data_IF_933322303352
#
_entry.id   IF_933322303352
#
_cell.length_a   1.000
_cell.length_b   1.000
_cell.length_c   1.000
_cell.angle_alpha   90.00
_cell.angle_beta   90.00
_cell.angle_gamma   90.00
#
_symmetry.space_group_name_H-M   'P 1'
#
loop_
_entity.id
_entity.type
_entity.pdbx_description
1 polymer ?
#
# COMPACT_ATOMS: atom_id res chain seq x y z
N UNK A 1 -29.87 0.39 -11.03
CA UNK A 1 -28.81 1.15 -10.50
C UNK A 1 -27.87 0.38 -10.92
N UNK A 2 -26.61 1.21 -11.47
CA UNK A 2 -25.37 0.45 -12.07
C UNK A 2 -24.50 0.01 -10.86
N UNK A 3 -24.01 -1.20 -10.81
CA UNK A 3 -23.64 -1.69 -9.88
C UNK A 3 -21.83 -0.87 -9.65
N UNK A 4 -21.86 -0.62 -8.35
CA UNK A 4 -20.59 0.14 -7.74
C UNK A 4 -19.19 -1.05 -7.42
N UNK A 5 -18.20 -1.26 -7.83
CA UNK A 5 -17.58 -1.86 -6.85
C UNK A 5 -16.53 -0.82 -6.40
N UNK A 6 -16.68 -0.85 -5.18
CA UNK A 6 -15.98 0.09 -4.23
C UNK A 6 -14.38 -0.87 -3.32
N UNK A 7 -13.35 -0.54 -3.56
CA UNK A 7 -11.92 -0.97 -3.52
C UNK A 7 -11.11 0.10 -2.62
N UNK A 8 -11.54 -0.05 -1.18
CA UNK A 8 -10.25 0.39 -0.45
C UNK A 8 -8.74 0.21 -0.84
N UNK A 9 -7.69 1.12 -0.47
CA UNK A 9 -6.42 0.97 -0.70
C UNK A 9 -5.04 2.00 0.15
N UNK A 10 -4.83 1.14 0.97
CA UNK A 10 -3.45 1.96 1.91
C UNK A 10 -2.63 2.86 1.27
N UNK A 11 -2.17 3.96 2.12
CA UNK A 11 -0.95 4.62 1.76
C UNK A 11 0.13 4.32 0.97
N UNK A 12 0.45 5.17 -0.05
CA UNK A 12 1.45 4.32 -1.11
C UNK A 12 1.02 3.56 -2.02
N UNK A 13 0.33 2.37 -1.60
CA UNK A 13 -0.93 1.71 -2.60
C UNK A 13 -1.35 3.01 -3.69
N UNK A 14 -0.82 3.02 -5.22
CA UNK A 14 -1.39 3.68 -6.38
C UNK A 14 -2.04 2.86 -7.61
N UNK A 15 -3.88 2.59 -6.87
CA UNK A 15 -4.18 1.87 -7.97
C UNK A 15 -4.78 2.53 -9.53
N UNK A 16 -4.31 3.51 -9.84
CA UNK A 16 -4.59 4.00 -11.05
C UNK A 16 -4.40 3.26 -12.18
N UNK A 17 -3.14 2.07 -12.12
CA UNK A 17 -3.02 1.66 -13.59
C UNK A 17 -4.51 0.65 -13.79
N UNK A 18 -4.95 -0.24 -12.68
CA UNK A 18 -6.20 -0.74 -12.79
C UNK A 18 -7.16 0.23 -13.34
N UNK A 19 -7.52 0.87 -12.19
CA UNK A 19 -8.54 2.28 -13.04
C UNK A 19 -8.50 2.45 -14.09
N UNK A 20 -7.96 2.82 -14.68
CA UNK A 20 -7.62 2.79 -16.29
C UNK A 20 -7.93 1.54 -17.40
N UNK A 21 -7.34 0.32 -16.91
CA UNK A 21 -7.68 -0.85 -17.05
C UNK A 21 -9.31 -1.35 -17.25
N UNK A 22 -9.71 -0.78 -15.62
CA UNK A 22 -11.51 -0.74 -15.67
C UNK A 22 -11.96 0.36 -16.64
N UNK A 23 -11.79 1.08 -16.88
CA UNK A 23 -12.81 2.34 -17.53
C UNK A 23 -12.62 1.58 -19.23
N UNK A 24 -11.58 1.15 -19.52
CA UNK A 24 -10.97 -0.18 -20.96
C UNK A 24 -12.26 -0.83 -20.97
N UNK A 25 -12.32 -1.52 -20.22
CA UNK A 25 -13.00 -2.89 -19.66
C UNK A 25 -14.41 -3.14 -19.72
N UNK A 26 -14.65 -1.92 -18.75
CA UNK A 26 -16.33 -2.12 -18.49
C UNK A 26 -16.56 -0.21 -18.02
N UNK A 27 -16.93 0.59 -19.98
CA UNK A 27 -16.82 1.61 -19.98
C UNK A 27 -18.83 2.27 -19.60
N UNK A 28 -19.35 1.47 -18.95
CA UNK A 28 -20.46 1.39 -18.39
C UNK A 28 -20.63 1.13 -16.48
N UNK A 29 -19.54 0.73 -16.23
CA UNK A 29 -19.59 0.27 -14.72
C UNK A 29 -18.53 1.04 -13.90
N UNK A 30 -19.34 0.99 -12.66
CA UNK A 30 -18.47 2.23 -11.71
C UNK A 30 -17.70 1.65 -10.91
N UNK A 31 -16.20 2.21 -10.58
CA UNK A 31 -15.06 1.86 -9.86
C UNK A 31 -15.07 2.61 -9.07
N UNK A 32 -14.89 2.82 -7.44
CA UNK A 32 -14.72 3.67 -6.63
C UNK A 32 -13.92 3.57 -5.73
N UNK A 33 -12.30 4.13 -5.74
CA UNK A 33 -10.83 3.97 -5.17
C UNK A 33 -11.49 4.47 -4.22
N UNK A 34 -10.92 4.30 -2.73
CA UNK A 34 -11.08 5.01 -1.45
C UNK A 34 -9.50 4.68 -0.68
N UNK A 35 -9.17 6.05 -0.80
CA UNK A 35 -8.24 5.75 0.42
C UNK A 35 -8.23 5.49 1.97
N UNK A 36 -7.66 4.17 2.38
CA UNK A 36 -8.27 4.32 3.78
C UNK A 36 -6.53 3.67 4.45
N UNK A 37 -6.43 3.74 6.07
CA UNK A 37 -5.41 3.32 6.41
C UNK A 37 -5.73 2.30 6.47
N UNK A 38 -5.17 0.80 7.40
CA UNK A 38 -5.14 -0.31 6.98
C UNK A 38 -6.20 -0.97 8.11
N UNK A 39 -6.32 -0.96 8.71
CA UNK A 39 -7.62 -0.92 9.95
C UNK A 39 -8.89 -0.59 9.46
N UNK A 40 -8.63 0.54 9.00
CA UNK A 40 -10.26 1.29 8.38
C UNK A 40 -10.25 0.75 7.11
N UNK A 41 -9.48 0.11 6.39
CA UNK A 41 -9.80 -0.56 4.85
C UNK A 41 -10.22 -2.11 5.17
N UNK A 42 -9.87 -2.85 5.87
CA UNK A 42 -10.31 -3.92 6.34
C UNK A 42 -11.41 -4.17 7.46
N UNK A 43 -11.78 -2.39 8.32
CA UNK A 43 -13.36 -2.70 9.07
C UNK A 43 -14.31 -2.17 7.79
N UNK A 44 -13.73 -1.84 6.81
CA UNK A 44 -14.65 -1.50 5.43
C UNK A 44 -15.00 -2.32 4.63
N UNK A 45 -14.22 -3.74 5.04
CA UNK A 45 -14.55 -5.34 4.02
C UNK A 45 -15.62 -5.66 5.05
N UNK A 46 -15.52 -5.74 6.24
CA UNK A 46 -16.16 -6.25 7.33
C UNK A 46 -17.48 -5.43 7.38
N UNK A 47 -18.21 -4.05 7.61
CA UNK A 47 -19.07 -3.74 7.40
C UNK A 47 -19.44 -3.48 6.31
N UNK A 48 -19.13 -4.05 4.61
CA UNK A 48 -19.27 -4.14 3.52
C UNK A 48 -19.61 -2.94 2.87
N UNK A 49 -18.84 -1.70 3.34
CA UNK A 49 -18.52 -0.17 2.72
C UNK A 49 -17.96 0.00 1.87
N UNK A 50 -16.95 -1.45 1.66
CA UNK A 50 -16.03 -1.52 0.36
C UNK A 50 -15.53 -2.95 0.15
N UNK A 51 -16.09 -3.40 -0.64
CA UNK A 51 -15.96 -4.93 -1.46
C UNK A 51 -14.81 -5.36 -1.75
N UNK A 52 -14.00 -4.63 -2.33
CA UNK A 52 -12.37 -5.55 -1.51
C UNK A 52 -11.65 -4.24 -1.24
N UNK A 53 -10.17 -4.75 -0.75
CA UNK A 53 -9.30 -3.63 -0.26
C UNK A 53 -7.73 -4.32 -0.79
N UNK A 54 -6.83 -2.99 -0.83
CA UNK A 54 -5.63 -3.22 -1.61
C UNK A 54 -4.70 -2.96 -0.31
N UNK A 55 -4.33 -3.91 0.60
CA UNK A 55 -3.57 -3.98 2.18
C UNK A 55 -1.94 -4.41 1.75
N UNK A 56 -1.42 -4.26 3.09
CA UNK A 56 -0.33 -4.77 3.11
C UNK A 56 -0.03 -5.86 4.36
N UNK A 57 0.73 -7.04 4.34
CA UNK A 57 0.79 -8.06 5.00
C UNK A 57 -0.68 -8.88 5.44
N UNK A 58 -1.18 -9.07 4.43
CA UNK A 58 -2.74 -9.97 4.89
C UNK A 58 -2.71 -11.01 4.38
N UNK A 59 -2.68 -12.00 4.82
CA UNK A 59 -2.87 -13.31 4.18
C UNK A 59 -4.93 -13.80 4.13
N UNK A 60 -4.95 -14.63 3.18
CA UNK A 60 -6.31 -15.16 3.37
C UNK A 60 -6.39 -15.98 5.03
N UNK A 61 -7.59 -16.16 5.46
CA UNK A 61 -8.19 -16.91 6.10
C UNK A 61 -9.61 -17.15 6.20
N UNK A 62 -10.30 -18.00 6.95
CA UNK A 62 -11.61 -18.14 6.65
C UNK A 62 -12.79 -17.06 6.67
N UNK A 63 -12.48 -15.85 6.64
CA UNK A 63 -13.31 -14.82 6.27
C UNK A 63 -13.02 -14.18 5.06
N UNK A 64 -11.79 -14.32 4.63
CA UNK A 64 -11.26 -12.98 3.62
C UNK A 64 -10.09 -14.09 2.46
N UNK A 65 -10.27 -13.84 1.41
CA UNK A 65 -9.34 -14.57 0.17
C UNK A 65 -8.56 -13.10 0.13
N UNK A 66 -7.04 -13.99 -0.04
CA UNK A 66 -6.16 -12.89 -0.67
C UNK A 66 -5.66 -13.49 -1.54
N UNK A 67 -5.10 -12.55 -2.19
CA UNK A 67 -4.29 -12.59 -3.39
C UNK A 67 -2.56 -11.58 -3.26
N UNK A 68 -1.91 -12.00 -3.00
CA UNK A 68 -0.62 -11.38 -2.87
C UNK A 68 0.08 -11.00 -4.55
N UNK A 69 0.21 -9.30 -4.87
CA UNK A 69 0.48 -8.82 -6.03
C UNK A 69 1.84 -8.25 -6.24
N UNK A 70 2.25 -7.47 -5.67
CA UNK A 70 4.32 -7.29 -5.48
C UNK A 70 4.53 -7.66 -4.49
N UNK A 71 5.68 -7.32 -4.04
CA UNK A 71 6.26 -6.85 -3.50
C UNK A 71 7.24 -5.21 -2.59
N UNK A 72 7.10 -4.42 -1.67
CA UNK A 72 7.86 -3.59 -1.40
C UNK A 72 8.87 -3.63 -0.54
N UNK A 73 9.85 -2.86 -1.13
CA UNK A 73 11.23 -2.73 0.09
C UNK A 73 11.39 -1.85 0.67
N UNK A 74 11.45 -1.58 2.27
CA UNK A 74 11.73 -1.17 3.46
C UNK A 74 12.86 0.05 2.69
N UNK A 75 12.65 1.16 2.90
CA UNK A 75 13.35 2.15 2.68
C UNK A 75 13.64 2.91 4.17
N UNK A 76 14.35 3.50 4.52
CA UNK A 76 14.96 4.48 5.37
C UNK A 76 14.78 5.96 4.70
N UNK A 77 14.04 6.38 5.76
CA UNK A 77 13.55 8.14 5.14
C UNK A 77 14.60 8.86 6.07
N UNK A 78 15.44 9.56 6.25
CA UNK A 78 16.00 10.45 7.12
C UNK A 78 16.40 11.89 6.02
N UNK A 79 16.92 12.99 7.17
CA UNK A 79 16.95 14.17 7.30
C UNK A 79 17.96 14.53 6.06
N UNK A 80 17.94 15.53 5.34
CA UNK A 80 19.02 15.60 3.65
C UNK A 80 20.47 15.42 4.18
N UNK A 81 20.85 16.26 5.87
CA UNK A 81 22.05 16.80 5.97
C UNK A 81 22.73 15.43 6.74
N UNK A 82 21.75 14.29 7.31
CA UNK A 82 22.36 13.26 8.51
C UNK A 82 23.33 12.10 7.42
N UNK A 83 23.88 11.53 8.17
CA UNK A 83 25.04 10.37 7.84
C UNK A 83 24.12 9.44 6.84
N UNK A 84 23.19 9.09 7.42
CA UNK A 84 22.60 8.73 6.46
C UNK A 84 22.02 8.49 5.17
N UNK A 85 22.15 9.97 4.74
CA UNK A 85 21.78 10.50 3.69
C UNK A 85 22.55 10.45 2.51
N UNK A 86 24.24 10.53 3.06
CA UNK A 86 25.13 10.29 2.59
C UNK A 86 25.33 8.73 1.87
N UNK A 87 24.30 7.90 2.42
CA UNK A 87 25.01 6.55 2.03
C UNK A 87 24.10 6.50 0.71
N UNK A 88 24.34 5.48 -0.08
CA UNK A 88 23.54 4.69 -1.30
C UNK A 88 22.80 3.72 -1.01
N UNK A 89 22.99 3.22 0.04
CA UNK A 89 22.31 1.97 1.28
C UNK A 89 22.38 1.94 2.21
N UNK A 90 21.99 1.48 3.25
CA UNK A 90 21.57 1.62 4.76
C UNK A 90 21.33 -0.29 5.21
N UNK A 91 21.85 -0.63 5.73
CA UNK A 91 21.52 -1.60 6.93
C UNK A 91 21.42 -1.60 8.03
N UNK A 92 20.46 -2.59 8.67
CA UNK A 92 20.41 -2.35 10.13
C UNK A 92 21.46 -1.39 11.02
N UNK A 93 22.67 -2.34 10.48
CA UNK A 93 23.34 -2.03 11.96
C UNK A 93 23.95 -0.50 11.88
N UNK A 94 23.84 0.28 11.18
CA UNK A 94 23.96 1.59 10.23
C UNK A 94 23.26 2.81 11.02
N UNK A 95 22.00 1.78 11.72
CA UNK A 95 20.80 2.90 12.31
C UNK A 95 21.28 2.51 13.54
N UNK A 96 22.37 2.14 14.21
CA UNK A 96 22.39 1.67 15.80
C UNK A 96 22.78 2.67 16.48
N UNK A 97 23.37 3.97 16.06
CA UNK A 97 22.98 5.46 16.52
C UNK A 97 21.96 6.22 16.19
N UNK A 98 21.37 5.77 15.61
CA UNK A 98 20.13 6.84 15.13
C UNK A 98 18.59 6.73 15.99
N UNK A 99 18.01 7.65 16.22
CA UNK A 99 16.89 7.24 16.87
C UNK A 99 15.63 7.42 15.39
N UNK A 100 15.31 5.89 15.98
CA UNK A 100 14.24 5.51 14.75
C UNK A 100 12.90 5.57 15.10
N UNK A 101 12.54 6.34 14.58
CA UNK A 101 10.67 6.90 14.69
C UNK A 101 9.61 5.31 14.87
N UNK A 102 9.37 5.36 15.46
CA UNK A 102 7.79 4.44 14.99
C UNK A 102 6.83 5.22 14.58
N UNK A 103 6.43 4.31 13.50
CA UNK A 103 5.57 4.38 12.60
C UNK A 103 4.58 3.42 12.62
N UNK A 104 3.11 3.67 12.48
CA UNK A 104 1.88 2.92 12.82
C UNK A 104 1.31 3.51 11.40
N UNK A 105 1.54 2.88 10.64
CA UNK A 105 0.86 2.55 8.84
C UNK A 105 -0.40 1.64 9.25
N UNK A 106 -1.29 0.82 10.22
CA UNK A 106 -2.36 0.03 10.92
C UNK A 106 -3.20 1.49 10.84
N UNK A 107 -3.24 2.56 11.50
CA UNK A 107 -4.16 4.07 11.16
C UNK A 107 -3.42 4.87 11.18
N UNK A 108 -2.84 5.32 10.29
CA UNK A 108 -2.20 6.37 10.03
C UNK A 108 -1.62 6.01 8.32
N UNK A 109 -0.94 7.17 7.84
CA UNK A 109 -0.51 6.76 6.33
C UNK A 109 1.17 7.41 6.37
N UNK A 110 1.76 7.95 7.69
CA UNK A 110 2.77 7.73 7.80
C UNK A 110 3.82 9.02 8.15
N UNK A 111 2.93 10.22 7.71
CA UNK A 111 3.00 11.34 7.57
C UNK A 111 3.46 11.95 8.94
N UNK A 112 2.82 12.00 10.00
CA UNK A 112 3.61 12.32 11.75
C UNK A 112 4.92 12.03 11.06
N UNK A 113 5.36 10.67 11.06
CA UNK A 113 6.65 10.19 11.54
C UNK A 113 7.69 11.10 10.24
N UNK A 114 7.38 10.86 9.12
CA UNK A 114 7.93 12.22 7.94
C UNK A 114 8.53 13.48 8.42
N UNK A 115 7.36 14.07 8.92
CA UNK A 115 7.43 15.25 9.53
C UNK A 115 8.65 15.61 10.81
N UNK A 116 8.65 14.57 11.73
CA UNK A 116 9.62 14.61 12.55
C UNK A 116 11.16 14.10 12.10
N UNK A 117 10.79 13.58 11.01
CA UNK A 117 12.35 13.03 10.32
C UNK A 117 12.84 14.60 9.63
N UNK A 118 11.71 15.54 8.85
CA UNK A 118 12.01 16.69 8.34
C UNK A 118 12.49 17.67 9.47
N UNK A 119 12.19 17.41 11.02
CA UNK A 119 12.02 18.28 11.98
C UNK A 119 13.42 17.51 12.31
N UNK A 120 14.25 16.93 12.02
CA UNK A 120 15.54 16.56 12.98
C UNK A 120 15.56 15.62 13.83
N UNK A 121 14.75 15.38 13.90
CA UNK A 121 14.13 13.94 15.36
C UNK A 121 14.75 12.74 15.19
N UNK A 122 14.68 11.98 13.93
CA UNK A 122 15.46 10.88 13.86
C UNK A 122 15.01 10.47 12.49
N UNK A 123 15.10 9.08 12.19
CA UNK A 123 14.64 8.85 10.48
C UNK A 123 14.03 7.80 10.92
N UNK A 124 12.94 7.07 9.99
CA UNK A 124 12.10 6.14 9.75
C UNK A 124 12.04 5.20 8.76
N UNK A 125 11.73 4.11 8.98
CA UNK A 125 11.67 2.79 8.35
C UNK A 125 10.35 2.64 7.75
N UNK A 126 9.98 2.88 5.94
CA UNK A 126 8.99 2.77 5.99
C UNK A 126 9.08 2.16 4.23
N UNK A 127 7.77 1.38 3.89
CA UNK A 127 7.68 1.15 2.86
C UNK A 127 7.71 1.91 1.56
N UNK A 128 8.62 1.51 0.60
CA UNK A 128 9.09 2.37 -1.00
C UNK A 128 7.74 3.37 -1.37
N UNK A 129 6.68 2.92 -1.14
CA UNK A 129 5.73 3.57 -1.68
C UNK A 129 5.20 4.39 -0.90
N UNK A 130 5.49 4.58 0.30
CA UNK A 130 4.87 5.38 1.19
C UNK A 130 5.95 6.41 1.61
N UNK A 131 7.16 5.83 1.55
CA UNK A 131 8.20 7.37 1.74
C UNK A 131 8.06 7.70 0.00
N UNK A 132 7.86 7.20 -1.02
CA UNK A 132 8.29 8.21 -2.23
C UNK A 132 6.62 9.08 -2.41
N UNK A 133 5.44 8.78 -2.03
CA UNK A 133 4.40 9.52 -1.62
C UNK A 133 4.23 10.75 -0.82
N UNK A 134 5.00 10.30 -0.07
CA UNK A 134 4.86 11.47 1.18
C UNK A 134 6.71 12.42 1.14
N UNK A 135 7.51 12.31 -0.03
CA UNK A 135 8.72 12.93 -0.60
C UNK A 135 8.67 14.04 -0.43
N UNK A 136 9.96 14.88 0.02
CA UNK A 136 9.76 16.59 0.29
C UNK A 136 11.66 16.72 -0.02
N UNK A 137 11.90 17.82 0.00
CA UNK A 137 13.00 18.45 -0.49
C UNK A 137 13.86 18.49 0.97
N UNK A 138 13.48 18.10 2.25
CA UNK A 138 14.35 18.28 3.49
C UNK A 138 14.59 16.74 4.18
N UNK A 139 14.10 16.22 3.14
CA UNK A 139 14.47 14.69 3.72
C UNK A 139 15.04 13.98 2.24
N UNK A 140 15.51 12.61 2.82
CA UNK A 140 15.92 11.59 1.35
C UNK A 140 15.69 10.05 2.18
N UNK A 141 15.30 9.00 0.96
CA UNK A 141 14.99 7.76 1.05
C UNK A 141 16.52 6.81 0.61
N UNK A 142 16.47 5.93 1.56
CA UNK A 142 17.69 5.15 1.19
C UNK A 142 17.16 3.57 1.45
N UNK A 143 17.48 2.39 0.44
CA UNK A 143 16.90 0.93 0.35
C UNK A 143 17.80 1.12 1.92
N UNK A 144 16.60 0.03 2.45
CA UNK A 144 17.11 -0.92 3.45
C UNK A 144 17.90 -1.89 3.35
N UNK A 145 18.97 -2.88 3.37
CA UNK A 145 18.99 -3.71 2.44
C UNK A 145 18.29 -5.12 3.33
N UNK A 146 18.73 -5.22 4.40
CA UNK A 146 18.73 -6.13 5.62
C UNK A 146 17.70 -6.60 6.10
N UNK A 147 16.33 -5.73 5.96
CA UNK A 147 14.92 -5.69 6.72
C UNK A 147 13.90 -6.69 5.99
N UNK A 148 13.01 -7.22 6.19
CA UNK A 148 12.10 -7.47 5.44
C UNK A 148 10.81 -6.64 4.40
N UNK A 149 10.86 -7.41 3.19
CA UNK A 149 9.72 -6.59 2.25
C UNK A 149 8.56 -6.87 2.84
N UNK A 150 7.24 -5.93 2.41
CA UNK A 150 6.00 -5.71 3.01
C UNK A 150 5.70 -6.39 1.52
N UNK A 151 4.47 -7.15 1.74
CA UNK A 151 3.55 -7.68 0.51
C UNK A 151 2.44 -6.88 0.62
N UNK A 152 2.22 -6.59 -0.35
CA UNK A 152 0.83 -5.70 -0.87
C UNK A 152 -0.24 -6.69 -1.18
N UNK A 153 -1.13 -7.13 -0.92
CA UNK A 153 -2.52 -7.86 -1.68
C UNK A 153 -3.55 -7.71 -1.81
N UNK A 154 -4.20 -7.72 -2.75
CA UNK A 154 -5.83 -7.79 -2.98
C UNK A 154 -6.81 -8.78 -1.97
N UNK A 155 -7.65 -8.28 -1.45
CA UNK A 155 -8.59 -8.48 -0.23
C UNK A 155 -9.78 -8.66 -0.27
N UNK A 156 -10.69 -9.70 -0.14
CA UNK A 156 -11.71 -9.40 -0.70
C UNK A 156 -12.94 -11.16 0.32
N UNK A 157 -14.29 -10.21 0.92
CA UNK A 157 -14.73 -11.31 1.70
C UNK A 157 -15.06 -12.78 1.10
N UNK A 158 -15.30 -13.91 1.69
CA UNK A 158 -15.47 -14.51 1.33
C UNK A 158 -17.03 -15.16 1.08
N UNK A 159 -17.75 -14.47 2.24
CA UNK A 159 -18.90 -14.82 2.36
C UNK A 159 -20.01 -14.20 1.64
N UNK A 160 -19.29 -12.75 0.45
CA UNK A 160 -20.60 -12.28 0.00
C UNK A 160 -19.35 -11.49 -0.83
N UNK A 161 -18.81 -12.46 -2.19
CA UNK A 161 -18.54 -12.01 -3.13
C UNK A 161 -19.12 -10.82 -3.90
N UNK A 162 -18.39 -9.65 -4.24
CA UNK A 162 -19.16 -8.64 -5.31
C UNK A 162 -18.67 -9.08 -6.45
N UNK A 163 -20.38 -9.17 -7.39
CA UNK A 163 -20.36 -10.11 -8.80
C UNK A 163 -19.10 -8.82 -9.64
N UNK A 164 -18.88 -7.87 -9.77
CA UNK A 164 -17.95 -7.23 -10.62
C UNK A 164 -16.46 -7.59 -10.10
N UNK A 165 -16.25 -8.36 -8.70
CA UNK A 165 -14.93 -9.11 -7.86
C UNK A 165 -14.00 -9.45 -9.04
N UNK A 166 -14.63 -10.67 -9.59
CA UNK A 166 -13.99 -11.60 -10.94
C UNK A 166 -13.23 -10.95 -11.88
N UNK A 167 -13.95 -9.74 -12.18
CA UNK A 167 -13.26 -8.76 -13.11
C UNK A 167 -12.36 -7.82 -12.57
N UNK A 168 -12.55 -7.10 -11.33
CA UNK A 168 -11.29 -6.75 -11.26
C UNK A 168 -10.09 -7.75 -10.55
N UNK A 169 -10.08 -8.85 -10.18
CA UNK A 169 -9.67 -9.76 -9.65
C UNK A 169 -8.29 -10.14 -11.36
N UNK A 170 -9.22 -9.99 -12.57
CA UNK A 170 -8.70 -10.70 -13.73
C UNK A 170 -7.54 -9.08 -13.66
N UNK A 171 -8.13 -7.90 -14.22
CA UNK A 171 -7.27 -6.75 -14.25
C UNK A 171 -5.79 -6.60 -13.00
N UNK A 172 -5.94 -6.77 -12.16
CA UNK A 172 -4.78 -6.75 -11.13
C UNK A 172 -3.76 -8.30 -11.61
N UNK A 173 -4.09 -8.81 -11.95
CA UNK A 173 -3.33 -10.55 -12.10
C UNK A 173 -2.87 -9.89 -13.68
N UNK A 174 -3.36 -9.20 -14.49
CA UNK A 174 -2.47 -8.73 -15.64
C UNK A 174 -3.15 -9.35 -17.02
N UNK A 175 -4.48 -10.72 -16.43
CA UNK A 175 -5.12 -10.92 -17.63
C UNK A 175 -5.77 -10.57 -18.42
N UNK A 176 -5.55 -11.20 -19.88
CA UNK A 176 -5.96 -9.91 -20.98
C UNK A 176 -7.44 -10.46 -21.24
N UNK A 177 -8.37 -9.71 -21.81
CA UNK A 177 -9.80 -9.74 -21.82
C UNK A 177 -10.57 -11.47 -22.79
N UNK A 178 -9.19 -12.30 -23.42
CA UNK A 178 -9.46 -13.11 -23.98
C UNK A 178 -9.27 -14.63 -22.95
N UNK A 179 -8.75 -13.99 -21.43
CA UNK A 179 -8.46 -15.32 -20.80
C UNK A 179 -9.45 -15.71 -20.31
N UNK A 180 -10.80 -15.21 -20.44
CA UNK A 180 -12.11 -15.68 -19.63
C UNK A 180 -12.76 -17.16 -20.55
N UNK A 181 -12.28 -18.24 -21.17
CA UNK A 181 -12.88 -19.28 -21.89
C UNK A 181 -12.64 -20.32 -21.08
#
# INVERSE_FOLDING_TARGET
>A
MPEILVVAFVPGVTPGKWERVWRERRPGGRLQLRPLPQEAALAALDDGTAHMALVRDTAADEHRHAIALYRERPVVVAPRGSLVASLDAVDLVDLGGENVLAVDLLRGDGSDAVDLVAANVGVAVLPQSVARALSRKDIVARPLRDAPETEVSLVWPVASPHPLGDVFIGIVRGRTANSSR
#
